data_IF_663231444065
#
_entry.id   IF_663231444065
#
_cell.length_a   1.000
_cell.length_b   1.000
_cell.length_c   1.000
_cell.angle_alpha   90.00
_cell.angle_beta   90.00
_cell.angle_gamma   90.00
#
_symmetry.space_group_name_H-M   'P 1'
#
loop_
_entity.id
_entity.type
_entity.pdbx_description
1 polymer ?
#
# COMPACT_ATOMS: atom_id res chain seq x y z
N UNK A 1 25.40 3.79 -1.46
CA UNK A 1 24.60 2.53 -1.21
C UNK A 1 24.97 2.24 0.28
N UNK A 2 23.15 2.26 1.12
CA UNK A 2 23.63 2.13 2.61
C UNK A 2 22.91 0.26 2.46
N UNK A 3 23.98 0.21 3.48
CA UNK A 3 23.88 -1.65 3.97
C UNK A 3 21.74 -1.89 4.02
N UNK A 4 21.72 -3.00 3.33
CA UNK A 4 20.31 -3.14 3.43
C UNK A 4 19.89 -3.87 4.64
N UNK A 5 18.49 -3.36 5.89
CA UNK A 5 18.75 -4.04 7.27
C UNK A 5 18.25 -5.12 6.93
N UNK A 6 18.51 -5.88 8.52
CA UNK A 6 18.22 -7.35 8.83
C UNK A 6 16.68 -7.49 8.21
N UNK A 7 15.49 -6.69 8.05
CA UNK A 7 14.08 -6.72 7.71
C UNK A 7 14.12 -6.91 6.20
N UNK A 8 15.17 -6.12 5.46
CA UNK A 8 15.09 -6.46 4.20
C UNK A 8 15.75 -7.24 3.46
N UNK A 9 15.84 -8.33 4.23
CA UNK A 9 17.08 -9.73 3.77
C UNK A 9 15.43 -10.70 3.89
N UNK A 10 15.12 -11.00 2.41
CA UNK A 10 14.02 -11.87 2.00
C UNK A 10 12.29 -11.18 1.90
N UNK A 11 12.97 -9.94 2.21
CA UNK A 11 11.60 -9.02 1.46
C UNK A 11 11.64 -9.59 -0.22
N UNK A 12 12.49 -9.53 -0.75
CA UNK A 12 12.38 -9.81 -2.28
C UNK A 12 11.54 -11.31 -2.19
N UNK A 13 12.22 -11.91 -1.57
CA UNK A 13 11.37 -12.98 -1.57
C UNK A 13 10.16 -13.33 -1.07
N UNK A 14 9.37 -12.91 0.04
CA UNK A 14 8.17 -12.80 0.35
C UNK A 14 7.22 -11.95 -0.33
N UNK A 15 8.00 -10.66 -1.05
CA UNK A 15 6.94 -9.85 -2.12
C UNK A 15 6.93 -10.98 -3.36
N UNK A 16 8.25 -11.67 -4.15
CA UNK A 16 7.49 -12.43 -5.32
C UNK A 16 6.56 -13.48 -4.84
N UNK A 17 6.49 -14.40 -3.49
CA UNK A 17 5.79 -15.35 -3.54
C UNK A 17 4.24 -14.37 -3.08
N UNK A 18 4.01 -13.11 -2.57
CA UNK A 18 2.67 -12.71 -2.42
C UNK A 18 2.30 -11.98 -3.42
N UNK A 19 3.06 -11.92 -4.30
CA UNK A 19 2.23 -11.02 -5.76
C UNK A 19 1.66 -11.87 -6.72
N UNK A 20 1.97 -13.15 -6.49
CA UNK A 20 1.24 -14.07 -7.69
C UNK A 20 0.11 -15.09 -7.54
N UNK A 21 0.62 -15.24 -5.92
CA UNK A 21 -0.66 -16.19 -5.35
C UNK A 21 -1.82 -16.10 -4.36
N UNK A 22 -3.09 -15.42 -5.55
CA UNK A 22 -4.14 -14.90 -4.81
C UNK A 22 -5.00 -15.70 -5.90
N UNK A 23 -5.78 -16.91 -5.97
CA UNK A 23 -6.28 -17.98 -6.31
C UNK A 23 -7.86 -17.38 -5.71
N UNK A 24 -8.48 -16.45 -6.32
CA UNK A 24 -10.16 -15.91 -5.56
C UNK A 24 -9.56 -15.22 -4.65
N UNK A 25 -8.64 -13.88 -4.75
CA UNK A 25 -8.22 -12.58 -4.77
C UNK A 25 -7.98 -11.66 -5.97
N UNK A 26 -8.62 -10.75 -6.10
CA UNK A 26 -8.54 -9.43 -6.53
C UNK A 26 -7.87 -8.32 -5.64
N UNK A 27 -6.66 -8.00 -6.26
CA UNK A 27 -6.04 -6.71 -5.65
C UNK A 27 -5.91 -5.78 -6.42
N UNK A 28 -6.26 -4.35 -6.28
CA UNK A 28 -5.57 -3.12 -7.16
C UNK A 28 -4.93 -2.45 -6.08
N UNK A 29 -3.59 -1.84 -6.55
CA UNK A 29 -2.83 -1.26 -5.90
C UNK A 29 -2.66 0.00 -6.78
N UNK A 30 -2.87 0.85 -6.91
CA UNK A 30 -3.02 2.29 -7.49
C UNK A 30 -1.81 3.22 -6.11
N UNK A 31 -0.33 3.81 -7.10
CA UNK A 31 0.29 4.65 -6.12
C UNK A 31 0.45 5.95 -7.17
N UNK A 32 0.02 7.10 -6.68
CA UNK A 32 0.11 8.35 -7.50
C UNK A 32 1.21 9.26 -6.63
N UNK A 33 1.71 9.48 -7.19
CA UNK A 33 3.43 10.69 -6.66
C UNK A 33 2.28 12.17 -7.12
N UNK A 34 2.27 12.98 -6.44
CA UNK A 34 1.93 14.31 -7.01
C UNK A 34 3.08 15.80 -6.72
N UNK A 35 2.89 16.75 -7.23
CA UNK A 35 4.36 17.53 -6.54
C UNK A 35 5.64 17.67 -7.95
N UNK A 36 6.59 18.54 -7.81
CA UNK A 36 7.22 19.11 -8.79
C UNK A 36 8.23 17.74 -8.10
N UNK A 37 8.39 18.09 -6.55
CA UNK A 37 9.68 17.22 -5.76
C UNK A 37 8.59 16.04 -5.34
N UNK A 38 7.32 15.15 -5.51
CA UNK A 38 6.71 14.07 -5.26
C UNK A 38 6.54 14.04 -3.50
N UNK A 39 6.31 15.71 -3.48
CA UNK A 39 6.20 15.84 -2.30
C UNK A 39 4.47 15.18 -1.86
N UNK A 40 3.50 14.61 -2.53
CA UNK A 40 2.60 14.07 -2.00
C UNK A 40 2.44 12.94 -2.42
N UNK A 41 2.36 11.51 -1.29
CA UNK A 41 1.79 10.20 -2.15
C UNK A 41 0.65 9.64 -2.06
N UNK A 42 -0.25 9.41 -2.82
CA UNK A 42 -1.26 8.88 -2.93
C UNK A 42 -1.27 7.17 -3.07
N UNK A 43 -1.85 6.32 -1.67
CA UNK A 43 -1.81 5.11 -2.24
C UNK A 43 -2.69 4.44 -1.76
N UNK A 44 -3.88 4.27 -2.94
CA UNK A 44 -5.17 3.86 -2.80
C UNK A 44 -5.20 1.80 -3.21
N UNK A 45 -5.37 1.40 -2.48
CA UNK A 45 -5.37 -0.24 -2.73
C UNK A 45 -6.83 -0.95 -2.34
N UNK A 46 -7.08 -1.41 -3.29
CA UNK A 46 -8.32 -2.30 -3.01
C UNK A 46 -8.25 -3.72 -3.39
N UNK A 47 -9.01 -4.67 -2.56
CA UNK A 47 -8.59 -6.23 -2.21
C UNK A 47 -10.25 -6.64 -1.84
N UNK A 48 -10.22 -7.12 -2.81
CA UNK A 48 -11.66 -8.42 -3.12
C UNK A 48 -11.41 -9.95 -2.94
N UNK A 49 -11.79 -10.23 -1.85
CA UNK A 49 -11.62 -11.49 -1.62
C UNK A 49 -13.00 -12.57 -2.38
N UNK A 50 -13.02 -13.21 -3.05
CA UNK A 50 -13.86 -13.84 -3.71
C UNK A 50 -14.34 -15.48 -3.07
N UNK A 51 -13.31 -15.69 -2.38
CA UNK A 51 -13.81 -16.84 -0.97
C UNK A 51 -14.74 -16.43 -0.26
N UNK A 52 -14.61 -15.47 0.48
CA UNK A 52 -15.31 -14.62 1.72
C UNK A 52 -15.96 -13.62 1.54
N UNK A 53 -16.39 -13.10 0.39
CA UNK A 53 -17.11 -11.59 -0.28
C UNK A 53 -16.53 -11.10 0.85
N UNK A 54 -15.27 -10.53 1.42
CA UNK A 54 -14.60 -9.55 2.06
C UNK A 54 -13.73 -8.76 0.83
N UNK A 55 -14.37 -7.82 1.06
CA UNK A 55 -13.88 -6.26 0.34
C UNK A 55 -13.10 -5.20 1.34
N UNK A 56 -11.93 -5.35 1.30
CA UNK A 56 -11.69 -4.14 2.13
C UNK A 56 -10.80 -3.40 1.05
N UNK A 57 -10.90 -1.91 1.57
CA UNK A 57 -10.14 -0.68 0.82
C UNK A 57 -9.30 0.10 1.58
N UNK A 58 -8.12 0.06 1.34
CA UNK A 58 -7.18 1.26 2.02
C UNK A 58 -6.60 2.73 1.20
N UNK A 59 -6.57 3.34 2.05
CA UNK A 59 -5.96 4.51 1.31
C UNK A 59 -5.46 5.27 2.15
N UNK A 60 -4.21 5.74 1.83
CA UNK A 60 -2.95 5.79 2.57
C UNK A 60 -2.78 7.21 2.10
N UNK A 61 -2.56 8.06 2.51
CA UNK A 61 -2.39 9.96 1.82
C UNK A 61 -0.72 10.12 2.55
N UNK A 62 0.46 10.20 2.63
CA UNK A 62 1.71 11.13 3.10
C UNK A 62 1.86 12.33 2.29
N UNK A 63 2.00 13.16 2.89
CA UNK A 63 2.98 14.58 3.13
C UNK A 63 3.70 14.72 3.36
N UNK A 64 5.13 14.93 2.25
CA UNK A 64 6.25 15.06 2.19
C UNK A 64 6.53 16.51 2.12
N UNK A 65 7.36 17.10 3.28
CA UNK A 65 8.08 18.79 2.39
C UNK A 65 9.48 17.96 2.46
N UNK A 66 9.44 18.44 1.08
CA UNK A 66 11.15 17.97 0.81
C UNK A 66 12.12 19.05 1.74
N UNK A 67 12.04 20.38 1.60
CA UNK A 67 12.82 21.35 2.22
C UNK A 67 13.29 21.00 3.90
N UNK A 68 12.07 20.65 4.32
CA UNK A 68 13.00 19.84 5.68
C UNK A 68 13.11 18.67 6.42
N UNK A 69 12.94 17.95 5.13
CA UNK A 69 13.69 16.31 5.74
C UNK A 69 12.47 15.58 6.06
N UNK A 70 11.42 16.45 6.83
CA UNK A 70 10.00 15.36 7.76
C UNK A 70 9.14 15.71 6.74
N UNK A 71 8.19 14.60 7.34
CA UNK A 71 6.62 13.90 6.94
C UNK A 71 5.82 14.78 7.65
N UNK A 72 5.41 15.38 7.40
CA UNK A 72 4.48 16.31 8.25
C UNK A 72 3.25 15.84 8.19
N UNK A 73 2.30 14.74 8.08
CA UNK A 73 1.01 13.78 8.07
C UNK A 73 0.99 12.82 7.39
N UNK A 74 0.43 12.35 7.78
CA UNK A 74 0.14 10.94 7.44
C UNK A 74 -1.44 10.63 7.63
N UNK A 75 -2.31 10.31 6.63
CA UNK A 75 -3.58 10.02 6.63
C UNK A 75 -3.91 8.50 6.73
N UNK A 76 -4.40 7.23 7.13
CA UNK A 76 -4.29 6.31 7.05
C UNK A 76 -5.81 5.62 7.59
N UNK A 77 -6.69 5.12 5.78
CA UNK A 77 -8.39 5.09 6.18
C UNK A 77 -8.22 3.27 5.59
N UNK A 78 -8.81 3.00 6.48
CA UNK A 78 -8.57 1.65 6.33
C UNK A 78 -10.69 1.30 6.13
N UNK A 79 -10.90 0.62 5.11
CA UNK A 79 -12.30 0.35 4.94
C UNK A 79 -12.42 -1.49 4.90
N UNK A 80 -12.79 -2.14 5.77
CA UNK A 80 -13.33 -3.44 5.69
C UNK A 80 -15.07 -3.69 6.03
N UNK A 81 -15.18 -3.80 4.50
CA UNK A 81 -16.60 -4.20 4.75
C UNK A 81 -16.87 -5.86 3.73
N UNK A 82 -17.80 -6.91 5.00
CA UNK A 82 -18.26 -7.72 4.24
C UNK A 82 -19.04 -7.62 2.83
N UNK A 83 -19.48 -8.13 1.80
CA UNK A 83 -20.37 -7.87 0.81
C UNK A 83 -20.83 -9.07 0.86
N UNK A 84 -22.03 -9.02 1.57
CA UNK A 84 -23.47 -9.97 1.55
C UNK A 84 -24.11 -10.05 3.36
N UNK A 85 -24.98 -9.60 3.08
CA UNK A 85 -26.16 -10.42 3.51
C UNK A 85 -27.34 -10.77 2.52
#
# INVERSE_FOLDING_TARGET
>A
MAPPTFADLGKSARDLFNKGYNHGFLKVDSTTKAGDAKEVEFKTSASHNLGSGKLGGNLDVKYKIPSYGMFFCRFEYNLSTKIFG
#
